data_IF_306460255178
#
_entry.id   IF_306460255178
#
_cell.length_a   1.000
_cell.length_b   1.000
_cell.length_c   1.000
_cell.angle_alpha   90.00
_cell.angle_beta   90.00
_cell.angle_gamma   90.00
#
_symmetry.space_group_name_H-M   'P 1'
#
loop_
_entity.id
_entity.type
_entity.pdbx_description
1 polymer ?
#
# COMPACT_ATOMS: atom_id res chain seq x y z
N UNK A 1 12.50 -6.71 -14.78
CA UNK A 1 11.98 -7.05 -14.11
C UNK A 1 12.56 -7.46 -12.70
N UNK A 2 11.69 -7.23 -11.68
CA UNK A 2 12.17 -7.57 -10.19
C UNK A 2 11.92 -8.66 -9.76
N UNK A 3 13.26 -9.43 -9.51
CA UNK A 3 13.15 -10.67 -8.36
C UNK A 3 12.34 -10.23 -7.47
N UNK A 4 11.49 -10.91 -6.70
CA UNK A 4 11.52 -11.45 -5.63
C UNK A 4 12.02 -12.05 -4.65
N UNK A 5 12.72 -11.42 -3.54
CA UNK A 5 13.80 -12.36 -2.83
C UNK A 5 12.50 -13.07 -1.66
N UNK A 6 13.56 -14.29 -1.10
CA UNK A 6 12.90 -15.25 -0.25
C UNK A 6 12.44 -14.34 0.96
N UNK A 7 12.81 -13.32 1.27
CA UNK A 7 12.90 -12.69 2.76
C UNK A 7 11.46 -12.19 2.62
N UNK A 8 11.17 -11.33 1.28
CA UNK A 8 9.86 -10.65 0.60
C UNK A 8 8.98 -11.42 0.73
N UNK A 9 9.15 -12.46 -0.22
CA UNK A 9 7.88 -13.14 0.16
C UNK A 9 7.44 -14.38 1.05
N UNK A 10 8.34 -14.36 2.58
CA UNK A 10 8.21 -15.04 3.80
C UNK A 10 7.26 -13.74 4.45
N UNK A 11 7.75 -12.80 3.97
CA UNK A 11 6.75 -11.28 5.29
C UNK A 11 5.40 -11.43 4.27
N UNK A 12 5.16 -11.38 2.93
CA UNK A 12 3.58 -11.09 2.89
C UNK A 12 3.36 -12.62 2.91
N UNK A 13 3.85 -13.54 3.11
CA UNK A 13 2.87 -15.05 3.87
C UNK A 13 3.02 -15.02 5.18
N UNK A 14 3.60 -14.49 5.75
CA UNK A 14 3.20 -14.23 7.07
C UNK A 14 2.20 -12.85 7.36
N UNK A 15 2.40 -11.95 6.67
CA UNK A 15 1.00 -11.03 6.53
C UNK A 15 0.04 -11.22 6.19
N UNK A 16 -0.32 -12.42 5.30
CA UNK A 16 -1.30 -12.80 4.67
C UNK A 16 -1.60 -13.96 6.18
N UNK A 17 -1.50 -14.62 6.83
CA UNK A 17 -1.59 -15.51 7.84
C UNK A 17 -2.12 -14.44 8.50
N UNK A 18 -1.96 -13.55 9.26
CA UNK A 18 -2.19 -12.67 10.37
C UNK A 18 -3.23 -12.05 10.17
N UNK A 19 -3.42 -11.27 8.09
CA UNK A 19 -4.63 -11.20 8.01
C UNK A 19 -5.94 -11.75 7.91
N UNK A 20 -5.62 -13.01 8.00
CA UNK A 20 -6.95 -14.59 7.83
C UNK A 20 -7.18 -14.40 9.31
N UNK A 21 -6.23 -14.57 10.22
CA UNK A 21 -6.78 -15.07 11.64
C UNK A 21 -7.36 -13.74 12.16
N UNK A 22 -7.28 -12.54 12.09
CA UNK A 22 -7.08 -11.34 12.64
C UNK A 22 -8.34 -10.77 12.20
N UNK A 23 -9.48 -10.90 11.07
CA UNK A 23 -9.84 -9.99 10.20
C UNK A 23 -10.77 -11.12 9.45
N UNK A 24 -12.24 -10.48 9.40
CA UNK A 24 -13.18 -11.25 8.56
C UNK A 24 -13.48 -10.49 7.47
N UNK A 25 -12.84 -11.16 6.00
CA UNK A 25 -13.02 -10.31 5.05
C UNK A 25 -14.55 -10.65 4.40
N UNK A 26 -14.66 -9.73 3.62
CA UNK A 26 -14.03 -8.16 3.35
C UNK A 26 -14.04 -7.56 4.68
N UNK A 27 -13.65 -6.66 4.87
CA UNK A 27 -13.11 -5.34 5.33
C UNK A 27 -12.50 -4.54 5.23
N UNK A 28 -12.35 -3.90 5.79
CA UNK A 28 -11.35 -2.03 6.02
C UNK A 28 -10.56 -2.42 6.28
N UNK A 29 -9.66 -2.01 5.29
CA UNK A 29 -8.15 -1.80 5.36
C UNK A 29 -7.35 -0.62 5.84
N UNK A 30 -6.13 -0.16 6.75
CA UNK A 30 -5.87 1.31 5.61
C UNK A 30 -4.21 1.04 5.65
N UNK A 31 -4.03 1.69 4.47
CA UNK A 31 -2.53 1.25 3.48
C UNK A 31 -1.77 2.85 4.66
N UNK A 32 -0.29 2.93 4.45
CA UNK A 32 -0.06 3.75 4.76
C UNK A 32 1.52 4.38 4.09
N UNK A 33 1.56 4.88 2.81
CA UNK A 33 3.00 4.93 2.36
C UNK A 33 3.46 6.17 2.34
N UNK A 34 4.82 6.15 2.15
CA UNK A 34 5.46 7.37 2.10
C UNK A 34 6.30 7.75 0.66
N UNK A 35 6.19 8.52 -0.06
CA UNK A 35 6.88 8.67 -1.23
C UNK A 35 7.27 9.80 -1.53
N UNK A 36 8.32 10.17 -2.03
CA UNK A 36 8.92 11.71 -2.71
C UNK A 36 7.97 12.37 -3.23
N UNK A 37 7.97 13.93 -2.57
CA UNK A 37 7.00 14.97 -2.78
C UNK A 37 7.21 14.97 -4.62
N UNK A 38 6.63 13.77 -5.22
CA UNK A 38 6.46 14.22 -6.84
C UNK A 38 5.01 14.14 -7.30
N UNK A 39 4.65 14.43 -7.86
CA UNK A 39 3.22 14.49 -8.20
C UNK A 39 2.82 13.48 -9.26
N UNK A 40 4.19 13.11 -9.98
CA UNK A 40 4.03 12.06 -10.71
C UNK A 40 3.92 10.41 -10.03
N UNK A 41 4.60 10.50 -8.58
CA UNK A 41 4.34 9.02 -7.76
C UNK A 41 3.25 9.49 -7.15
N UNK A 42 2.52 10.84 -6.64
CA UNK A 42 1.43 10.12 -5.47
C UNK A 42 0.24 9.77 -6.10
N UNK A 43 0.52 10.75 -7.75
CA UNK A 43 -0.66 10.10 -8.67
C UNK A 43 -0.82 8.17 -8.68
N UNK A 44 0.35 7.84 -9.17
CA UNK A 44 0.75 6.65 -9.49
C UNK A 44 -0.11 6.09 -7.95
N UNK A 45 0.15 6.22 -6.76
CA UNK A 45 -0.27 5.50 -5.86
C UNK A 45 -1.50 5.41 -5.67
N UNK A 46 -2.16 6.93 -5.98
CA UNK A 46 -3.76 7.15 -6.15
C UNK A 46 -4.71 6.37 -7.03
N UNK A 47 -3.70 6.24 -8.65
CA UNK A 47 -4.31 5.55 -9.28
C UNK A 47 -4.14 3.82 -9.40
N UNK A 48 -3.48 3.52 -8.51
CA UNK A 48 -3.59 2.25 -8.02
C UNK A 48 -4.87 1.68 -7.20
N UNK A 49 -5.32 2.49 -6.55
CA UNK A 49 -6.56 2.35 -5.76
C UNK A 49 -8.07 3.03 -6.90
N UNK A 50 -7.84 3.55 -8.09
CA UNK A 50 -8.94 3.68 -8.83
C UNK A 50 -10.09 2.32 -8.48
N UNK A 51 -11.18 2.91 -9.10
CA UNK A 51 -12.74 2.17 -8.82
C UNK A 51 -12.78 1.35 -7.93
N UNK A 52 -12.30 1.76 -6.25
CA UNK A 52 -12.63 1.31 -5.40
C UNK A 52 -13.19 2.72 -4.14
N UNK A 53 -13.32 2.20 -3.24
CA UNK A 53 -13.63 3.10 -1.85
C UNK A 53 -12.96 3.37 -2.04
N UNK A 54 -12.02 3.95 -1.91
CA UNK A 54 -10.72 4.34 -1.03
C UNK A 54 -10.78 5.56 -0.61
N UNK A 55 -10.42 5.65 -0.02
CA UNK A 55 -10.96 7.29 0.96
C UNK A 55 -9.25 7.90 1.09
N UNK A 56 -8.57 8.57 0.20
CA UNK A 56 -7.20 8.70 0.39
C UNK A 56 -6.97 10.39 1.05
N UNK A 57 -6.18 10.34 2.16
CA UNK A 57 -5.33 11.52 2.35
C UNK A 57 -4.02 11.76 2.21
N UNK A 58 -3.35 12.71 2.26
CA UNK A 58 -2.17 12.94 1.92
C UNK A 58 -1.67 14.55 2.96
N UNK A 59 -0.50 13.98 3.62
CA UNK A 59 0.15 14.92 3.87
C UNK A 59 1.93 15.38 3.54
N UNK A 60 2.45 16.58 3.58
CA UNK A 60 3.58 16.51 2.96
C UNK A 60 4.44 16.56 4.43
N UNK A 61 5.26 16.06 4.44
CA UNK A 61 6.63 16.01 5.65
C UNK A 61 6.59 17.96 6.01
N UNK A 62 7.48 18.14 6.60
CA UNK A 62 7.85 19.29 7.75
C UNK A 62 8.81 20.07 6.39
N UNK A 63 9.82 19.36 5.97
CA UNK A 63 10.47 20.05 4.78
C UNK A 63 10.30 20.19 3.54
N UNK A 64 8.84 19.54 3.18
CA UNK A 64 8.25 18.87 1.97
C UNK A 64 9.23 18.06 0.89
N UNK A 65 10.06 17.63 1.24
CA UNK A 65 10.69 16.05 0.64
C UNK A 65 9.76 14.90 0.39
N UNK A 66 8.71 14.60 1.42
CA UNK A 66 8.15 13.27 1.66
C UNK A 66 7.10 14.13 1.66
N UNK A 67 5.79 12.77 1.03
CA UNK A 67 4.57 12.98 1.41
C UNK A 67 3.78 11.57 1.16
N UNK A 68 2.91 11.96 3.26
CA UNK A 68 2.48 10.46 3.52
C UNK A 68 1.16 10.70 2.55
N UNK A 69 0.94 8.81 2.41
CA UNK A 69 -0.35 8.63 1.53
C UNK A 69 -0.78 7.60 2.27
N UNK A 70 -2.62 8.23 2.86
CA UNK A 70 -3.06 7.29 4.04
C UNK A 70 -3.72 6.82 3.16
N UNK A 71 -4.75 5.38 3.25
CA UNK A 71 -5.27 4.92 2.10
C UNK A 71 -6.49 4.10 3.17
N UNK A 72 -7.67 4.40 3.37
CA UNK A 72 -8.21 3.11 3.73
C UNK A 72 -9.46 3.23 2.72
N UNK A 73 -9.46 1.57 2.42
CA UNK A 73 -10.33 0.45 1.65
C UNK A 73 -11.23 -0.21 1.81
N UNK A 74 -11.91 -0.41 1.62
CA UNK A 74 -12.63 -2.10 1.70
C UNK A 74 -12.17 -2.92 0.59
N UNK A 75 -10.93 -4.22 1.40
CA UNK A 75 -10.76 -5.17 0.96
C UNK A 75 -11.04 -6.00 0.81
N UNK A 76 -11.15 -7.46 -0.17
CA UNK A 76 -12.03 -8.08 -0.05
C UNK A 76 -11.35 -9.34 0.72
N UNK A 77 -10.26 -9.83 0.36
CA UNK A 77 -9.47 -10.49 0.77
C UNK A 77 -7.95 -10.18 1.38
N UNK A 78 -7.06 -11.06 2.46
CA UNK A 78 -5.93 -10.61 2.54
C UNK A 78 -4.73 -10.80 1.22
N UNK A 79 -4.92 -12.11 0.42
CA UNK A 79 -4.19 -11.75 -1.08
C UNK A 79 -4.74 -10.84 -1.92
N UNK A 80 -5.75 -9.95 -1.70
CA UNK A 80 -6.39 -9.02 -2.48
C UNK A 80 -5.10 -7.62 -1.49
N UNK A 81 -4.77 -7.58 -0.40
CA UNK A 81 -4.26 -6.67 0.78
C UNK A 81 -2.89 -6.47 -0.37
N UNK A 82 -2.19 -7.75 -0.12
CA UNK A 82 -0.87 -7.97 -0.90
C UNK A 82 -0.65 -7.77 -1.75
N UNK A 83 -1.58 -7.80 -3.13
CA UNK A 83 -1.93 -7.63 -4.31
C UNK A 83 -1.52 -6.08 -4.59
N UNK A 84 -2.06 -5.36 -3.81
CA UNK A 84 -2.12 -3.78 -3.78
C UNK A 84 -0.32 -3.10 -3.14
N UNK A 85 -0.22 -3.98 -1.93
CA UNK A 85 1.41 -3.64 -1.99
C UNK A 85 2.50 -4.04 -3.14
N UNK A 86 1.77 -5.33 -3.81
CA UNK A 86 3.08 -5.67 -4.86
C UNK A 86 2.65 -4.58 -6.00
N UNK A 87 1.19 -3.71 -6.01
CA UNK A 87 1.11 -2.93 -7.29
C UNK A 87 1.96 -1.34 -6.99
N UNK A 88 1.95 -1.02 -5.82
CA UNK A 88 2.70 0.23 -5.60
C UNK A 88 4.21 -0.32 -5.29
N UNK A 89 4.58 -1.37 -5.30
CA UNK A 89 6.09 -1.53 -4.74
C UNK A 89 7.07 -1.14 -5.97
N UNK A 90 6.80 -1.00 -6.99
CA UNK A 90 7.59 -0.69 -7.94
C UNK A 90 7.52 1.02 -8.34
N UNK A 91 7.11 1.62 -7.61
CA UNK A 91 6.81 3.19 -7.43
C UNK A 91 8.28 3.46 -6.39
N UNK A 92 9.19 4.22 -7.90
CA UNK A 92 10.77 4.56 -6.93
C UNK A 92 10.97 5.20 -6.05
N UNK A 93 11.23 4.58 -4.51
CA UNK A 93 11.50 5.39 -3.30
C UNK A 93 10.06 5.43 -2.41
N UNK A 94 9.07 4.35 -2.69
CA UNK A 94 7.94 3.88 -1.85
C UNK A 94 8.83 3.13 -0.91
N UNK A 95 7.78 3.79 0.35
CA UNK A 95 8.04 3.38 1.43
C UNK A 95 6.83 2.79 2.18
N UNK A 96 6.16 1.88 2.69
CA UNK A 96 5.05 1.02 3.48
C UNK A 96 5.28 1.03 4.67
N UNK A 97 4.66 1.63 5.56
CA UNK A 97 4.57 1.79 7.23
C UNK A 97 3.52 0.74 7.33
#
# INVERSE_FOLDING_TARGET
MKQKDKKTEEFYARLREQLEQDTNWPAPYMYKFIVPSELDKIAEVEAAFDGTDALIKTRDSSKGTYTSVSIRVTMDSPDAVIQKYLEVSDIEGIISL
#
